data_IF_408225030870
#
_entry.id   IF_408225030870
#
_cell.length_a   1.000
_cell.length_b   1.000
_cell.length_c   1.000
_cell.angle_alpha   90.00
_cell.angle_beta   90.00
_cell.angle_gamma   90.00
#
_symmetry.space_group_name_H-M   'P 1'
#
loop_
_entity.id
_entity.type
_entity.pdbx_description
1 polymer ?
#
# COMPACT_ATOMS: atom_id res chain seq x y z
N UNK A 1 10.51 28.18 3.42
CA UNK A 1 10.28 27.51 2.46
C UNK A 1 9.61 26.25 3.07
N UNK A 2 8.53 25.66 2.39
CA UNK A 2 7.58 24.60 2.65
C UNK A 2 8.40 23.22 2.86
N UNK A 3 8.50 22.65 3.75
CA UNK A 3 8.98 21.43 4.22
C UNK A 3 8.87 19.86 2.87
N UNK A 4 9.30 19.41 2.45
CA UNK A 4 8.98 18.52 1.63
C UNK A 4 7.98 17.40 1.80
N UNK A 5 6.98 17.12 0.81
CA UNK A 5 6.04 15.75 1.62
C UNK A 5 6.53 14.92 1.90
N UNK A 6 6.14 13.98 2.98
CA UNK A 6 7.05 12.84 3.69
C UNK A 6 6.59 11.82 3.14
N UNK A 7 7.94 11.02 3.30
CA UNK A 7 7.81 9.76 1.91
C UNK A 7 7.37 8.55 3.45
N UNK A 8 6.40 7.46 2.67
CA UNK A 8 6.24 6.18 3.33
C UNK A 8 7.04 5.44 2.04
N UNK A 9 7.73 4.73 3.13
CA UNK A 9 8.31 3.65 2.65
C UNK A 9 8.69 2.33 3.71
N UNK A 10 7.67 1.55 2.79
CA UNK A 10 8.38 -0.20 3.63
C UNK A 10 9.41 -1.35 3.02
N UNK A 11 10.48 -1.88 3.84
CA UNK A 11 11.36 -2.63 3.45
C UNK A 11 11.15 -3.90 3.73
N UNK A 12 11.64 -5.03 2.49
CA UNK A 12 11.47 -6.44 2.79
C UNK A 12 12.81 -7.01 2.49
N UNK A 13 12.74 -8.25 2.08
CA UNK A 13 13.50 -8.89 1.66
C UNK A 13 12.88 -10.36 1.17
N UNK A 14 13.09 -10.72 -0.06
CA UNK A 14 12.80 -12.00 -0.58
C UNK A 14 13.35 -12.86 0.18
N UNK A 15 12.27 -13.96 0.43
CA UNK A 15 12.48 -14.91 1.40
C UNK A 15 12.48 -15.79 0.32
N UNK A 16 13.25 -17.26 0.85
CA UNK A 16 13.69 -18.43 -0.38
C UNK A 16 11.85 -19.48 -0.28
N UNK A 17 11.29 -19.26 0.62
CA UNK A 17 9.98 -19.90 0.37
C UNK A 17 8.92 -18.90 -0.21
N UNK A 18 9.37 -18.01 -0.99
CA UNK A 18 8.48 -16.84 -1.50
C UNK A 18 8.83 -16.84 -3.82
N UNK A 19 10.05 -18.02 -3.17
CA UNK A 19 10.78 -18.28 -4.76
C UNK A 19 10.14 -19.53 -5.58
N UNK A 20 9.54 -19.65 -7.00
CA UNK A 20 8.71 -20.27 -7.40
C UNK A 20 9.34 -21.27 -8.26
N UNK A 21 9.20 -21.86 -9.07
CA UNK A 21 10.26 -23.05 -10.04
C UNK A 21 10.04 -22.30 -11.06
N UNK A 22 9.77 -21.26 -11.13
CA UNK A 22 10.75 -20.22 -12.45
C UNK A 22 11.88 -19.59 -11.32
N UNK A 23 12.22 -19.88 -10.53
CA UNK A 23 13.59 -19.22 -9.63
C UNK A 23 13.40 -17.55 -9.55
N UNK A 24 11.90 -17.14 -9.34
CA UNK A 24 11.40 -15.66 -9.06
C UNK A 24 10.60 -15.99 -8.14
N UNK A 25 10.46 -14.52 -7.60
CA UNK A 25 9.54 -13.89 -6.52
C UNK A 25 8.00 -14.39 -7.00
N UNK A 26 7.29 -15.45 -6.93
CA UNK A 26 6.01 -15.85 -7.29
C UNK A 26 4.99 -14.53 -7.31
N UNK A 27 3.89 -14.72 -8.07
CA UNK A 27 2.94 -13.18 -7.98
C UNK A 27 2.27 -13.31 -6.99
N UNK A 28 1.48 -14.39 -6.06
CA UNK A 28 1.01 -13.76 -4.55
C UNK A 28 1.85 -12.92 -3.51
N UNK A 29 3.16 -13.48 -3.73
CA UNK A 29 4.09 -12.69 -2.94
C UNK A 29 4.48 -11.24 -2.86
N UNK A 30 3.97 -10.75 -4.28
CA UNK A 30 4.21 -8.83 -4.31
C UNK A 30 3.43 -8.90 -3.67
N UNK A 31 1.90 -9.43 -3.42
CA UNK A 31 0.65 -8.40 -3.21
C UNK A 31 0.74 -9.03 -1.52
N UNK A 32 1.45 -10.02 -1.13
CA UNK A 32 1.73 -10.35 0.44
C UNK A 32 2.50 -9.00 0.90
N UNK A 33 3.80 -8.60 0.56
CA UNK A 33 4.18 -7.21 0.68
C UNK A 33 3.74 -6.30 0.32
N UNK A 34 3.08 -5.70 -0.52
CA UNK A 34 2.10 -4.75 -0.49
C UNK A 34 1.24 -4.90 0.38
N UNK A 35 0.70 -5.77 0.98
CA UNK A 35 -0.58 -5.92 2.51
C UNK A 35 0.69 -5.30 3.36
N UNK A 36 1.61 -5.62 3.55
CA UNK A 36 2.62 -5.17 4.55
C UNK A 36 2.39 -3.54 4.58
N UNK A 37 3.12 -2.89 3.16
CA UNK A 37 2.97 -1.66 2.70
C UNK A 37 1.81 -1.21 3.75
N UNK A 38 0.57 -1.43 2.92
CA UNK A 38 -0.68 -0.95 3.73
C UNK A 38 -0.59 -0.89 5.32
N UNK A 39 -0.11 -2.10 5.75
CA UNK A 39 -0.42 -2.34 7.41
C UNK A 39 0.87 -1.12 8.02
N UNK A 40 1.77 -0.80 7.62
CA UNK A 40 2.53 0.47 7.65
C UNK A 40 2.13 1.48 7.68
N UNK A 41 1.17 1.54 6.54
CA UNK A 41 0.54 2.87 6.58
C UNK A 41 -0.69 3.15 7.39
N UNK A 42 -0.99 2.34 7.87
CA UNK A 42 -2.15 2.13 8.34
C UNK A 42 -1.34 2.38 10.32
N UNK A 43 -0.33 1.70 10.63
CA UNK A 43 0.28 2.31 11.51
C UNK A 43 0.86 3.57 11.94
N UNK A 44 1.20 4.51 11.04
CA UNK A 44 2.17 5.64 10.87
C UNK A 44 0.86 6.45 10.88
N UNK A 45 -0.40 5.82 10.01
CA UNK A 45 -1.47 6.89 10.40
C UNK A 45 -2.98 7.27 11.28
N UNK A 46 -2.12 6.73 12.11
CA UNK A 46 -3.34 6.48 13.19
C UNK A 46 -4.48 5.09 13.43
N UNK A 47 -4.55 4.35 12.41
CA UNK A 47 -4.88 2.88 12.08
C UNK A 47 -4.86 1.81 12.33
N UNK A 48 -3.37 1.73 13.17
CA UNK A 48 -2.49 0.56 13.71
C UNK A 48 -3.58 -0.42 14.83
N UNK A 49 -2.91 -1.14 15.40
CA UNK A 49 -3.28 -2.17 16.36
C UNK A 49 -4.18 -1.65 17.30
N UNK A 50 -3.31 -0.46 17.86
CA UNK A 50 -3.79 -0.14 19.14
C UNK A 50 -5.08 1.03 18.26
N UNK A 51 -5.60 1.40 17.64
CA UNK A 51 -6.69 1.92 16.93
C UNK A 51 -8.35 0.76 16.88
N UNK A 52 -7.34 -0.66 16.13
CA UNK A 52 -8.05 -1.51 15.65
C UNK A 52 -8.79 -2.09 17.17
N UNK A 53 -7.95 -2.49 17.79
CA UNK A 53 -8.50 -3.13 19.32
C UNK A 53 -9.54 -1.79 20.13
N UNK A 54 -9.09 -0.67 19.89
CA UNK A 54 -10.02 0.74 21.05
C UNK A 54 -11.33 0.56 19.92
N UNK A 55 -11.92 0.22 18.98
CA UNK A 55 -12.60 0.90 18.27
C UNK A 55 -13.44 -0.48 17.27
N UNK A 56 -12.63 -1.53 16.89
CA UNK A 56 -12.93 -1.96 16.21
C UNK A 56 -13.38 -1.75 14.69
N UNK A 57 -12.79 -0.51 14.60
CA UNK A 57 -12.52 -0.45 12.82
C UNK A 57 -11.48 -0.61 11.90
N UNK A 58 -11.38 -1.16 11.14
CA UNK A 58 -10.20 -1.56 10.19
C UNK A 58 -10.17 -0.87 9.25
N UNK A 59 -8.71 -0.91 8.11
CA UNK A 59 -9.11 -0.93 6.54
C UNK A 59 -8.99 -1.86 5.36
N UNK A 60 -10.17 -2.02 4.75
CA UNK A 60 -10.37 -2.69 4.12
C UNK A 60 -9.73 -2.74 2.62
N UNK A 61 -9.26 -3.92 1.92
CA UNK A 61 -9.24 -3.37 0.35
C UNK A 61 -10.46 -3.93 -0.23
N UNK A 62 -11.08 -3.42 -1.14
CA UNK A 62 -12.33 -3.59 -2.16
C UNK A 62 -11.40 -4.09 -3.32
N UNK A 63 -10.97 -3.30 -4.31
CA UNK A 63 -10.43 -3.43 -5.46
C UNK A 63 -8.85 -2.90 -5.31
N UNK A 64 -8.20 -3.47 -6.40
CA UNK A 64 -6.88 -3.82 -6.35
C UNK A 64 -6.89 -3.90 -8.34
N UNK A 65 -5.75 -3.21 -8.17
CA UNK A 65 -5.29 -3.44 -9.93
C UNK A 65 -3.59 -3.18 -9.71
N UNK A 66 -3.02 -4.91 -9.88
CA UNK A 66 -1.88 -4.80 -9.48
C UNK A 66 -0.85 -5.28 -11.25
N UNK A 67 0.25 -4.86 -11.38
CA UNK A 67 0.93 -4.76 -12.53
C UNK A 67 1.99 -5.40 -12.17
N UNK A 68 2.70 -6.66 -12.75
CA UNK A 68 4.13 -6.94 -12.79
C UNK A 68 4.91 -6.59 -13.89
N UNK A 69 6.23 -5.68 -13.48
CA UNK A 69 6.48 -5.54 -14.45
C UNK A 69 8.54 -5.93 -14.89
N UNK A 70 8.52 -6.48 -14.02
CA UNK A 70 9.91 -6.94 -13.55
C UNK A 70 10.14 -8.16 -13.11
N UNK A 71 11.00 -9.47 -13.07
CA UNK A 71 11.17 -10.60 -12.69
C UNK A 71 12.33 -10.03 -11.47
N UNK A 72 11.47 -10.63 -9.97
CA UNK A 72 12.40 -10.37 -9.15
C UNK A 72 13.26 -11.83 -8.01
N UNK A 73 14.67 -11.84 -8.14
CA UNK A 73 15.55 -12.95 -7.89
C UNK A 73 15.60 -13.10 -6.72
N UNK A 74 16.06 -14.28 -5.89
CA UNK A 74 16.13 -14.48 -4.34
C UNK A 74 16.88 -13.43 -4.04
N UNK A 75 16.22 -13.34 -2.91
CA UNK A 75 17.43 -12.22 -1.70
C UNK A 75 17.13 -11.14 -1.81
N UNK A 76 16.61 -10.74 -2.90
CA UNK A 76 16.27 -8.91 -2.98
C UNK A 76 15.62 -8.38 -2.67
N UNK A 77 16.36 -7.25 -1.96
CA UNK A 77 16.11 -6.19 -0.74
C UNK A 77 14.67 -5.11 -2.04
N UNK A 78 13.79 -5.51 -1.39
CA UNK A 78 12.41 -4.75 -1.45
C UNK A 78 12.52 -3.55 -1.21
N UNK A 79 11.82 -2.56 -1.54
CA UNK A 79 11.26 -0.81 -1.25
C UNK A 79 9.89 -0.49 -1.70
N UNK A 80 9.32 -0.41 -1.04
CA UNK A 80 7.82 0.16 -1.65
C UNK A 80 7.94 1.18 -1.24
N UNK A 81 7.43 2.22 -2.04
CA UNK A 81 6.80 3.40 -1.76
C UNK A 81 5.54 3.36 -2.26
N UNK A 82 4.47 4.10 -0.88
CA UNK A 82 3.55 4.39 -0.88
C UNK A 82 2.68 5.17 -0.97
N UNK A 83 2.53 6.17 -1.62
CA UNK A 83 1.49 7.22 -1.58
C UNK A 83 0.00 7.26 -1.77
N UNK A 84 -0.95 8.19 -1.05
CA UNK A 84 -2.41 8.35 -0.90
C UNK A 84 -2.64 9.32 -2.19
N UNK A 85 -3.66 8.57 -3.10
CA UNK A 85 -3.71 9.23 -4.43
C UNK A 85 -5.27 10.26 -4.00
N UNK A 86 -6.08 9.84 -2.97
CA UNK A 86 -7.09 10.45 -2.73
C UNK A 86 -7.84 9.82 -1.80
N UNK A 87 -8.65 10.73 -0.26
CA UNK A 87 -9.10 10.83 0.53
C UNK A 87 -10.41 11.15 0.71
N UNK A 88 -11.31 10.30 1.08
CA UNK A 88 -12.54 10.29 0.66
C UNK A 88 -13.38 10.52 2.53
N UNK A 89 -14.68 10.72 2.40
CA UNK A 89 -14.75 10.39 4.08
C UNK A 89 -14.87 8.85 4.53
N UNK A 90 -14.81 7.60 3.77
CA UNK A 90 -15.23 6.57 4.32
C UNK A 90 -14.29 5.99 3.28
N UNK A 91 -13.35 6.43 1.87
CA UNK A 91 -12.65 5.82 1.27
C UNK A 91 -11.45 6.10 0.92
N UNK A 92 -10.27 5.41 0.79
CA UNK A 92 -8.97 5.55 0.80
C UNK A 92 -8.28 5.02 -0.87
N UNK A 93 -7.81 6.06 -1.49
CA UNK A 93 -7.29 5.21 -2.82
C UNK A 93 -5.99 5.46 -2.16
N UNK A 94 -5.11 4.34 -2.29
CA UNK A 94 -3.55 4.30 -2.66
C UNK A 94 -2.85 3.74 -3.47
N UNK A 95 -1.79 3.93 -3.90
CA UNK A 95 -1.04 3.36 -4.67
C UNK A 95 0.55 2.60 -4.19
N UNK A 96 0.75 1.39 -4.01
CA UNK A 96 2.44 1.06 -3.74
C UNK A 96 3.07 0.99 -5.15
N UNK A 97 4.25 1.46 -5.05
CA UNK A 97 5.37 1.04 -6.31
C UNK A 97 6.14 0.33 -5.53
N UNK A 98 6.78 -1.11 -6.02
CA UNK A 98 7.97 -1.63 -5.77
C UNK A 98 9.39 -1.94 -6.20
N UNK A 99 10.37 -1.43 -5.52
CA UNK A 99 11.58 -1.40 -6.51
C UNK A 99 12.60 -2.03 -5.96
N UNK A 100 13.43 -2.76 -6.66
CA UNK A 100 14.53 -3.40 -6.34
C UNK A 100 15.82 -2.53 -7.18
N UNK A 101 16.45 -1.58 -6.00
CA UNK A 101 17.15 -0.68 -6.53
C UNK A 101 16.95 0.14 -7.36
N UNK A 102 17.36 0.57 -8.46
CA UNK A 102 16.73 1.64 -9.25
C UNK A 102 15.60 1.22 -10.14
N UNK A 103 15.11 0.35 -10.10
CA UNK A 103 14.14 -0.68 -11.32
C UNK A 103 12.72 -0.85 -10.50
N UNK A 104 11.77 -0.58 -11.26
CA UNK A 104 10.46 -0.63 -10.23
C UNK A 104 9.80 -2.03 -11.10
N UNK A 105 10.21 -2.45 -10.30
CA UNK A 105 9.53 -4.17 -10.03
C UNK A 105 7.99 -4.54 -10.33
N UNK A 106 7.13 -3.41 -9.84
CA UNK A 106 5.17 -4.11 -9.71
C UNK A 106 4.80 -2.85 -8.91
N UNK A 107 3.65 -2.93 -9.27
CA UNK A 107 2.89 -1.39 -8.79
C UNK A 107 1.40 -2.09 -8.21
N UNK A 108 0.87 -1.43 -7.19
CA UNK A 108 -0.35 -2.25 -6.87
C UNK A 108 -1.23 -1.01 -7.09
N UNK A 109 -2.39 -0.38 -7.06
CA UNK A 109 -3.49 0.28 -7.03
C UNK A 109 -4.45 0.31 -6.22
N UNK A 110 -4.88 0.09 -4.98
CA UNK A 110 -6.26 -0.27 -4.17
C UNK A 110 -7.00 1.02 -3.55
N UNK A 111 -8.11 0.47 -3.78
CA UNK A 111 -9.57 1.08 -2.99
C UNK A 111 -9.28 0.69 -1.81
N UNK A 112 -9.72 1.29 -1.02
CA UNK A 112 -10.13 0.31 0.65
C UNK A 112 -11.31 1.69 0.76
N UNK A 113 -11.66 0.69 2.61
CA UNK A 113 -12.96 1.30 2.67
C UNK A 113 -12.47 0.98 4.57
N UNK A 114 -12.75 2.16 4.79
CA UNK A 114 -12.85 1.98 6.90
C UNK A 114 -14.16 1.80 6.64
N UNK A 115 -13.93 0.80 7.93
CA UNK A 115 -15.02 0.02 8.21
C UNK A 115 -15.08 -0.82 10.22
N UNK A 116 -16.67 -0.10 10.37
CA UNK A 116 -16.54 -0.67 11.88
C UNK A 116 -17.81 -1.32 12.00
N UNK A 117 -17.64 -2.84 12.50
CA UNK A 117 -19.10 -3.92 12.60
C UNK A 117 -19.58 -4.04 11.35
N UNK A 118 -18.71 -3.98 10.31
CA UNK A 118 -19.12 -4.76 9.23
C UNK A 118 -19.56 -3.88 8.46
N UNK A 119 -19.73 -2.11 8.60
CA UNK A 119 -20.18 -1.11 7.74
C UNK A 119 -19.26 -0.01 7.45
N UNK A 120 -19.13 0.63 6.33
CA UNK A 120 -18.55 1.77 6.23
C UNK A 120 -19.09 2.63 7.13
N UNK A 121 -17.65 3.46 7.57
CA UNK A 121 -17.97 4.25 8.71
C UNK A 121 -16.60 5.81 8.64
N UNK A 122 -16.69 6.56 8.89
CA UNK A 122 -15.81 7.96 8.05
C UNK A 122 -14.69 7.71 8.93
N UNK A 123 -13.48 8.68 8.50
CA UNK A 123 -12.33 8.40 9.51
C UNK A 123 -12.41 9.46 10.27
N UNK A 124 -11.58 9.25 11.50
CA UNK A 124 -11.21 10.13 12.86
C UNK A 124 -10.93 10.90 11.46
N UNK A 125 -10.96 12.44 12.46
CA UNK A 125 -10.07 13.68 11.74
C UNK A 125 -8.82 13.72 11.52
N UNK A 126 -8.66 13.52 13.11
CA UNK A 126 -6.71 12.94 12.96
C UNK A 126 -6.52 12.22 11.95
N UNK A 127 -7.16 11.22 12.05
CA UNK A 127 -6.28 9.77 10.53
C UNK A 127 -6.20 10.51 9.18
N UNK A 128 -8.05 11.62 8.91
CA UNK A 128 -7.58 12.26 7.89
C UNK A 128 -6.30 13.44 7.60
N UNK A 129 -6.22 13.74 8.51
CA UNK A 129 -4.99 14.86 8.29
C UNK A 129 -3.93 14.13 8.43
N UNK A 130 -3.69 12.87 8.88
CA UNK A 130 -2.34 12.22 8.67
C UNK A 130 -2.21 11.32 7.66
N UNK A 131 -3.48 10.61 6.85
CA UNK A 131 -3.00 10.53 5.65
C UNK A 131 -3.23 11.25 4.44
N UNK A 132 -3.78 12.56 4.72
CA UNK A 132 -3.57 13.82 4.02
C UNK A 132 -2.13 14.20 3.42
N UNK A 133 -1.25 14.07 4.66
CA UNK A 133 0.54 14.37 4.71
C UNK A 133 0.75 13.26 3.46
N UNK A 134 0.55 12.25 3.16
CA UNK A 134 1.59 11.52 2.22
C UNK A 134 0.17 11.39 0.73
N UNK A 135 -0.60 12.78 0.59
CA UNK A 135 -1.57 12.56 -0.62
C UNK A 135 -0.26 13.16 -1.66
N UNK A 136 -0.25 12.74 -3.06
CA UNK A 136 0.36 12.50 -4.19
C UNK A 136 -0.38 12.65 -5.30
N UNK A 137 0.32 13.28 -6.42
CA UNK A 137 -0.31 13.10 -7.51
C UNK A 137 -0.55 11.36 -8.18
N UNK A 138 -1.40 11.27 -9.03
CA UNK A 138 -2.23 10.13 -9.11
C UNK A 138 -0.90 9.97 -10.39
N UNK A 139 -0.15 8.76 -10.65
CA UNK A 139 0.58 7.91 -11.68
C UNK A 139 -0.37 8.05 -12.78
N UNK A 140 0.42 8.32 -14.21
CA UNK A 140 -0.12 8.08 -15.49
C UNK A 140 -0.40 6.69 -15.44
N UNK A 141 -0.10 5.63 -14.91
CA UNK A 141 -1.00 4.12 -14.90
C UNK A 141 -1.98 4.06 -13.95
N UNK A 142 -2.77 5.11 -13.33
CA UNK A 142 -3.23 4.69 -12.32
C UNK A 142 -4.72 5.13 -13.16
N UNK A 143 -5.68 4.23 -12.29
CA UNK A 143 -7.06 4.19 -12.88
C UNK A 143 -7.08 3.63 -14.51
N UNK A 144 -6.14 2.30 -14.80
CA UNK A 144 -6.53 2.30 -15.99
C UNK A 144 -7.33 0.84 -15.56
N UNK A 145 -7.97 0.52 -17.03
CA UNK A 145 -8.27 -1.05 -16.70
C UNK A 145 -7.56 -2.43 -17.16
N UNK A 146 -7.50 -3.64 -17.09
CA UNK A 146 -7.00 -4.05 -17.44
C UNK A 146 -6.95 -4.39 -19.18
N UNK A 147 -5.82 -4.40 -19.69
CA UNK A 147 -5.42 -4.50 -21.06
C UNK A 147 -3.91 -3.78 -21.68
#
# INVERSE_FOLDING_TARGET
MAEPPSELTYTDTVRPEWIDYNGHLSEPFYVLVFGYATTNLMEVTGLGDAYRAATGASLYTVEAHVRYLREVGPEAKLLVNTSVLAVGAKKLRLCHEMWVDDTLVATEELLTLHVTEGRTSPFPESVAARLGEYLRPAPDYAGRAIG
#
